data_IF_179075088309
#
_entry.id   IF_179075088309
#
_cell.length_a   1.000
_cell.length_b   1.000
_cell.length_c   1.000
_cell.angle_alpha   90.00
_cell.angle_beta   90.00
_cell.angle_gamma   90.00
#
_symmetry.space_group_name_H-M   'P 1'
#
loop_
_entity.id
_entity.type
_entity.pdbx_description
1 polymer ?
#
# COMPACT_ATOMS: atom_id res chain seq x y z
N UNK A 1 -4.25 37.86 32.49
CA UNK A 1 -3.03 37.79 31.26
C UNK A 1 -2.33 36.82 31.65
N UNK A 2 -1.30 36.48 32.34
CA UNK A 2 -0.47 35.60 32.91
C UNK A 2 -1.09 34.20 33.02
N UNK A 3 -2.20 34.35 33.85
CA UNK A 3 -2.59 32.53 34.21
C UNK A 3 -3.13 31.84 32.49
N UNK A 4 -3.87 33.19 32.05
CA UNK A 4 -4.63 32.36 30.63
C UNK A 4 -3.29 32.17 30.03
N UNK A 5 -1.72 32.53 29.95
CA UNK A 5 -0.96 32.07 28.85
C UNK A 5 -0.16 30.86 29.57
N UNK A 6 -0.29 30.46 30.81
CA UNK A 6 0.40 29.78 31.59
C UNK A 6 -0.43 28.30 31.75
N UNK A 7 -1.80 28.68 31.44
CA UNK A 7 -2.71 27.65 30.94
C UNK A 7 -2.85 26.94 29.92
N UNK A 8 -2.93 27.75 28.70
CA UNK A 8 -2.63 27.33 27.55
C UNK A 8 -1.12 26.81 26.87
N UNK A 9 0.18 27.69 27.89
CA UNK A 9 1.10 26.52 27.72
C UNK A 9 1.90 25.30 28.05
N UNK A 10 0.83 25.39 29.64
CA UNK A 10 0.60 23.77 29.94
C UNK A 10 -0.47 22.71 29.21
N UNK A 11 -1.39 23.03 28.54
CA UNK A 11 -2.71 22.76 27.78
C UNK A 11 -1.39 22.19 26.52
N UNK A 12 -0.58 23.20 25.67
CA UNK A 12 0.38 22.77 24.76
C UNK A 12 0.97 21.78 25.14
N UNK A 13 2.00 21.90 26.15
CA UNK A 13 3.12 21.05 26.74
C UNK A 13 2.18 19.13 26.74
N UNK A 14 1.28 19.01 27.38
CA UNK A 14 0.59 18.06 27.68
C UNK A 14 -0.02 16.97 26.48
N UNK A 15 -0.30 18.11 25.61
CA UNK A 15 -0.85 17.87 24.37
C UNK A 15 -0.17 16.97 23.64
N UNK A 16 1.22 17.79 23.59
CA UNK A 16 3.02 17.22 23.10
C UNK A 16 3.50 16.23 23.27
N UNK A 17 3.61 16.20 24.87
CA UNK A 17 3.66 14.77 25.47
C UNK A 17 2.85 13.46 25.07
N UNK A 18 1.34 13.83 25.40
CA UNK A 18 0.87 12.87 24.68
C UNK A 18 0.91 12.87 23.44
N UNK A 19 1.25 13.06 22.56
CA UNK A 19 1.30 13.08 21.13
C UNK A 19 2.90 12.00 21.09
N UNK A 20 3.56 12.20 21.70
CA UNK A 20 4.85 11.91 21.84
C UNK A 20 4.61 10.48 22.34
N UNK A 21 4.01 10.22 23.33
CA UNK A 21 3.76 8.47 23.73
C UNK A 21 2.94 7.40 23.20
N UNK A 22 2.03 8.28 21.77
CA UNK A 22 1.25 7.61 20.70
C UNK A 22 1.77 7.18 19.72
N UNK A 23 2.98 7.81 19.44
CA UNK A 23 4.32 7.59 18.79
C UNK A 23 4.83 6.76 19.28
N UNK A 24 5.31 6.29 20.96
CA UNK A 24 5.81 5.45 21.70
C UNK A 24 5.09 4.17 21.08
N UNK A 25 3.73 4.32 21.46
CA UNK A 25 2.87 3.12 21.67
C UNK A 25 3.06 2.70 20.13
N UNK A 26 2.75 3.31 19.34
CA UNK A 26 2.56 2.80 17.98
C UNK A 26 3.82 2.42 17.38
N UNK A 27 5.36 2.63 17.87
CA UNK A 27 6.37 2.15 17.53
C UNK A 27 6.67 0.65 18.31
N UNK A 28 6.00 0.89 19.80
CA UNK A 28 6.29 -0.60 20.31
C UNK A 28 5.25 -1.50 19.62
N UNK A 29 4.42 -0.95 19.19
CA UNK A 29 3.70 -2.24 18.39
C UNK A 29 4.12 -2.86 17.13
N UNK A 30 5.57 -2.59 16.68
CA UNK A 30 5.92 -3.00 15.81
C UNK A 30 6.13 -4.62 15.92
N UNK A 31 6.33 -5.55 15.06
CA UNK A 31 6.23 -6.87 14.89
C UNK A 31 8.16 -6.61 15.21
N UNK A 32 9.19 -7.37 16.25
CA UNK A 32 10.26 -7.53 16.08
C UNK A 32 10.72 -7.98 15.13
N UNK A 33 11.90 -8.13 14.77
CA UNK A 33 12.46 -9.00 13.28
C UNK A 33 11.82 -8.55 12.38
N UNK A 34 11.28 -7.35 11.89
CA UNK A 34 10.65 -7.52 10.41
C UNK A 34 11.68 -6.83 9.53
N UNK A 35 12.15 -7.81 8.24
CA UNK A 35 12.83 -7.44 7.31
C UNK A 35 12.07 -6.78 6.69
N UNK A 36 12.28 -5.40 6.33
CA UNK A 36 11.18 -4.46 5.77
C UNK A 36 11.26 -4.92 4.27
N UNK A 37 12.88 -5.29 3.71
CA UNK A 37 12.96 -5.24 2.26
C UNK A 37 12.28 -6.28 1.71
N UNK A 38 12.65 -7.48 2.38
CA UNK A 38 11.81 -8.60 1.99
C UNK A 38 10.20 -8.79 2.01
N UNK A 39 9.68 -7.62 2.45
CA UNK A 39 8.01 -7.40 3.02
C UNK A 39 7.34 -6.47 1.67
N UNK A 40 8.79 -5.31 1.39
CA UNK A 40 8.85 -4.42 0.21
C UNK A 40 8.71 -5.10 -1.32
N UNK A 41 9.88 -6.56 -1.52
CA UNK A 41 9.86 -6.92 -2.36
C UNK A 41 8.54 -8.08 -2.36
N UNK A 42 8.25 -8.67 -1.68
CA UNK A 42 6.77 -9.22 -1.65
C UNK A 42 5.75 -8.49 -2.03
N UNK A 43 5.43 -7.24 -1.19
CA UNK A 43 4.39 -6.48 -1.74
C UNK A 43 3.85 -5.57 -3.31
N UNK A 44 6.15 -5.20 -3.30
CA UNK A 44 5.89 -5.14 -4.90
C UNK A 44 5.83 -6.22 -5.95
N UNK A 45 5.99 -7.52 -5.76
CA UNK A 45 6.03 -8.61 -6.93
C UNK A 45 4.28 -9.09 -6.55
N UNK A 46 4.28 -9.16 -5.80
CA UNK A 46 2.32 -9.03 -5.58
C UNK A 46 1.46 -8.16 -6.39
N UNK A 47 2.06 -6.56 -6.05
CA UNK A 47 1.58 -5.91 -6.74
C UNK A 47 1.48 -5.52 -8.86
N UNK A 48 2.81 -5.87 -8.81
CA UNK A 48 3.28 -5.85 -10.08
C UNK A 48 2.25 -7.26 -10.66
N UNK A 49 2.84 -8.41 -10.55
CA UNK A 49 1.85 -9.40 -10.95
C UNK A 49 0.48 -8.85 -10.97
N UNK A 50 -0.12 -9.02 -10.11
CA UNK A 50 -1.85 -7.89 -9.95
C UNK A 50 -1.74 -7.09 -11.34
N UNK A 51 -1.06 -6.36 -11.48
CA UNK A 51 -0.81 -5.19 -12.60
C UNK A 51 -0.38 -5.94 -13.62
N UNK A 52 0.52 -7.30 -14.21
CA UNK A 52 0.26 -7.45 -15.53
C UNK A 52 -0.65 -8.01 -16.00
N UNK A 53 -1.91 -9.12 -14.83
CA UNK A 53 -2.72 -9.55 -15.12
C UNK A 53 -4.11 -9.04 -15.51
N UNK A 54 -4.36 -7.45 -14.84
CA UNK A 54 -5.08 -7.00 -15.37
C UNK A 54 -5.13 -6.24 -16.75
N UNK A 55 -3.51 -5.61 -16.61
CA UNK A 55 -3.39 -4.36 -17.95
C UNK A 55 -3.04 -5.76 -19.09
N UNK A 56 -2.77 -7.36 -18.67
CA UNK A 56 -2.41 -8.04 -20.13
C UNK A 56 -4.14 -8.74 -20.35
N UNK A 57 -4.82 -8.71 -19.45
CA UNK A 57 -6.42 -9.21 -19.90
C UNK A 57 -6.70 -8.12 -20.65
N UNK A 58 -6.77 -6.63 -20.34
CA UNK A 58 -7.01 -5.44 -21.43
C UNK A 58 -6.33 -5.48 -22.87
N UNK A 59 -5.27 -5.48 -22.37
CA UNK A 59 -4.51 -5.54 -23.70
C UNK A 59 -4.82 -6.91 -24.59
N UNK A 60 -5.57 -8.07 -24.12
CA UNK A 60 -5.76 -9.21 -24.88
C UNK A 60 -7.41 -8.96 -25.51
N UNK A 61 -7.76 -7.99 -24.94
CA UNK A 61 -9.44 -7.89 -25.04
C UNK A 61 -8.95 -6.36 -26.17
N UNK A 62 -8.75 -5.43 -25.99
CA UNK A 62 -8.40 -4.30 -26.23
C UNK A 62 -6.71 -3.95 -26.28
N UNK A 63 -6.29 -4.49 -27.76
CA UNK A 63 -5.11 -4.06 -28.02
C UNK A 63 -4.66 -3.10 -28.95
N UNK A 64 -5.65 -2.08 -29.23
CA UNK A 64 -5.22 -0.63 -29.40
C UNK A 64 -5.34 0.34 -28.72
N UNK A 65 -5.40 -0.17 -27.14
CA UNK A 65 -5.53 0.82 -26.11
C UNK A 65 -3.57 0.87 -25.74
N UNK A 66 -3.04 -0.28 -26.38
CA UNK A 66 -1.39 -0.47 -26.39
C UNK A 66 -0.83 0.65 -27.56
N UNK A 67 0.91 0.60 -27.53
CA UNK A 67 0.88 1.58 -28.22
C UNK A 67 1.75 0.21 -29.89
N UNK A 68 0.75 -0.88 -29.90
CA UNK A 68 1.01 -1.82 -30.82
C UNK A 68 1.03 -1.42 -31.84
N UNK A 69 1.45 -2.40 -32.94
CA UNK A 69 1.97 -1.82 -34.34
C UNK A 69 0.09 -2.21 -34.69
N UNK A 70 -1.19 -2.12 -35.71
CA UNK A 70 -2.67 -1.95 -35.28
C UNK A 70 -2.69 -3.73 -35.32
N UNK A 71 -3.50 -3.71 -35.41
CA UNK A 71 -4.88 -5.25 -34.75
C UNK A 71 -4.49 -6.76 -36.17
N UNK A 72 -3.80 -6.00 -36.78
CA UNK A 72 -3.26 -7.30 -38.02
C UNK A 72 -2.26 -8.09 -37.52
N UNK A 73 -1.25 -7.44 -36.87
CA UNK A 73 -0.12 -8.68 -35.77
C UNK A 73 -1.00 -9.51 -34.76
N UNK A 74 -2.01 -8.73 -34.43
CA UNK A 74 -2.67 -10.09 -32.82
C UNK A 74 -3.16 -11.61 -33.46
N UNK A 75 -3.85 -11.06 -34.95
CA UNK A 75 -4.60 -12.52 -35.30
C UNK A 75 -4.06 -13.21 -35.84
N UNK A 76 -2.21 -14.26 -35.61
CA UNK A 76 -1.49 -14.92 -36.00
C UNK A 76 -0.65 -14.78 -35.08
N UNK A 77 0.32 -14.01 -34.34
CA UNK A 77 1.58 -13.62 -33.55
C UNK A 77 2.09 -14.36 -31.90
N UNK A 78 3.17 -14.81 -32.39
CA UNK A 78 3.32 -15.15 -31.12
C UNK A 78 3.45 -14.46 -29.59
N UNK A 79 3.45 -13.17 -29.72
CA UNK A 79 3.22 -12.08 -28.59
C UNK A 79 1.53 -12.23 -28.01
N UNK A 80 0.52 -12.73 -28.28
CA UNK A 80 -0.89 -12.86 -27.87
C UNK A 80 -0.76 -14.27 -27.16
N UNK A 81 -0.18 -15.33 -28.10
CA UNK A 81 -0.11 -16.94 -27.15
C UNK A 81 1.04 -16.50 -26.28
N UNK A 82 2.20 -16.22 -26.09
CA UNK A 82 3.24 -15.70 -24.56
C UNK A 82 2.29 -14.56 -23.58
N UNK A 83 1.51 -13.78 -23.93
CA UNK A 83 0.88 -13.08 -23.28
C UNK A 83 -0.18 -14.08 -22.52
N UNK A 84 -0.67 -14.83 -22.77
CA UNK A 84 -1.72 -15.92 -22.65
C UNK A 84 -1.46 -16.29 -21.73
N UNK A 85 -0.23 -17.32 -22.17
CA UNK A 85 0.71 -18.52 -21.32
C UNK A 85 1.05 -17.76 -19.93
N UNK A 86 1.75 -16.11 -20.36
CA UNK A 86 1.94 -15.20 -18.98
C UNK A 86 0.69 -14.90 -18.02
N UNK A 87 -0.60 -14.77 -18.51
CA UNK A 87 -1.94 -14.46 -17.94
C UNK A 87 -2.11 -15.83 -17.08
N UNK A 88 -2.40 -16.59 -17.66
CA UNK A 88 -2.30 -18.52 -17.06
C UNK A 88 -1.40 -18.92 -15.72
N UNK A 89 -0.16 -18.28 -15.51
CA UNK A 89 0.99 -18.34 -15.22
C UNK A 89 0.79 -17.70 -13.71
N UNK A 90 0.14 -16.55 -14.06
CA UNK A 90 -0.22 -15.79 -12.77
C UNK A 90 -1.10 -15.65 -12.41
N UNK A 91 -2.61 -16.47 -13.15
CA UNK A 91 -3.78 -16.91 -12.72
C UNK A 91 -3.43 -18.01 -11.64
N UNK A 92 -2.57 -18.80 -11.84
CA UNK A 92 -2.31 -19.92 -11.47
C UNK A 92 -1.56 -19.31 -10.02
N UNK A 93 -0.67 -18.76 -9.91
CA UNK A 93 -0.29 -18.16 -8.95
C UNK A 93 -1.45 -17.50 -7.97
N UNK A 94 -2.25 -16.61 -8.57
CA UNK A 94 -3.09 -16.05 -7.85
C UNK A 94 -4.16 -16.80 -6.73
N UNK A 95 -4.42 -17.98 -7.40
CA UNK A 95 -5.11 -19.28 -7.33
C UNK A 95 -4.27 -20.15 -6.17
N UNK A 96 -3.06 -20.28 -6.36
CA UNK A 96 -2.40 -21.29 -5.21
C UNK A 96 -2.39 -20.12 -3.92
N UNK A 97 -2.20 -19.05 -3.88
CA UNK A 97 -2.19 -17.85 -3.03
C UNK A 97 -3.41 -17.08 -2.50
N UNK A 98 -4.49 -17.93 -3.10
CA UNK A 98 -5.73 -17.03 -2.65
C UNK A 98 -6.31 -16.76 -1.00
N UNK A 99 -5.99 -17.86 -0.67
CA UNK A 99 -6.23 -18.50 0.63
C UNK A 99 -5.45 -17.16 1.59
N UNK A 100 -4.15 -17.41 1.05
CA UNK A 100 -3.28 -16.10 1.79
C UNK A 100 -4.19 -14.65 1.14
N UNK A 101 -4.39 -14.48 0.21
CA UNK A 101 -4.97 -12.94 -0.09
C UNK A 101 -6.35 -12.94 0.54
N UNK A 102 -7.26 -13.95 1.15
CA UNK A 102 -8.67 -13.60 1.26
C UNK A 102 -8.30 -13.51 2.98
N UNK A 103 -7.42 -13.96 3.41
CA UNK A 103 -7.33 -14.03 4.90
C UNK A 103 -6.32 -12.60 5.06
N UNK A 104 -5.16 -11.73 3.77
CA UNK A 104 -4.97 -10.72 4.09
C UNK A 104 -6.34 -9.33 3.80
N UNK A 105 -7.20 -9.67 3.21
CA UNK A 105 -8.32 -8.93 2.30
C UNK A 105 -9.19 -8.88 4.64
N UNK A 106 -9.35 -10.01 5.05
CA UNK A 106 -10.33 -10.23 5.80
C UNK A 106 -9.23 -9.27 7.08
N UNK A 107 -8.11 -9.34 7.37
CA UNK A 107 -7.44 -8.90 8.15
C UNK A 107 -7.08 -7.38 8.13
N UNK A 108 -7.23 -6.85 6.78
CA UNK A 108 -7.24 -5.49 6.23
C UNK A 108 -8.87 -5.13 6.52
N UNK A 109 -9.87 -5.74 6.59
CA UNK A 109 -11.27 -5.22 7.02
C UNK A 109 -11.36 -5.36 8.60
N UNK A 110 -10.97 -5.83 9.19
CA UNK A 110 -11.37 -6.36 10.63
C UNK A 110 -11.50 -5.04 11.45
N UNK A 111 -10.45 -3.93 11.30
CA UNK A 111 -10.64 -3.05 11.95
C UNK A 111 -11.88 -1.77 11.83
N UNK A 112 -12.17 -2.57 10.57
CA UNK A 112 -13.66 -1.47 10.25
C UNK A 112 -15.14 -2.46 11.11
N UNK A 113 -14.87 -3.49 11.82
CA UNK A 113 -16.10 -3.84 12.19
C UNK A 113 -15.68 -4.25 13.81
N UNK A 114 -14.85 -4.04 14.16
CA UNK A 114 -14.28 -4.41 15.60
C UNK A 114 -13.15 -3.46 16.27
N UNK A 115 -12.81 -3.59 17.37
CA UNK A 115 -11.82 -2.68 17.92
C UNK A 115 -10.80 -3.80 18.25
N UNK A 116 -9.61 -3.60 17.91
CA UNK A 116 -8.46 -4.71 18.56
C UNK A 116 -7.82 -4.01 19.94
N UNK A 117 -8.89 -4.34 20.58
CA UNK A 117 -8.55 -4.99 22.50
C UNK A 117 -7.44 -6.10 23.06
N UNK A 118 -7.19 -6.96 21.36
CA UNK A 118 -6.80 -7.66 21.87
C UNK A 118 -5.61 -7.30 21.49
N UNK A 119 -4.77 -6.64 21.38
CA UNK A 119 -3.56 -5.52 21.21
C UNK A 119 -3.18 -5.30 22.14
N UNK A 120 -1.98 -5.75 22.49
CA UNK A 120 -1.11 -5.03 24.41
C UNK A 120 -1.02 -3.63 24.16
N UNK A 121 -0.55 -3.33 22.86
CA UNK A 121 -0.65 -1.10 22.67
C UNK A 121 -1.47 -0.81 22.44
N UNK A 122 -3.13 -1.55 22.47
CA UNK A 122 -4.06 -0.32 22.00
C UNK A 122 -4.66 -0.10 23.51
N UNK A 123 -4.38 -0.25 24.65
CA UNK A 123 -5.43 0.62 25.82
C UNK A 123 -4.33 1.54 25.70
N UNK A 124 -2.98 1.74 26.06
CA UNK A 124 -2.25 2.51 25.92
C UNK A 124 -2.37 3.65 24.76
N UNK A 125 -2.47 3.04 23.61
CA UNK A 125 -2.27 3.93 22.39
C UNK A 125 -3.64 4.86 22.20
N UNK A 126 -4.45 4.29 22.29
CA UNK A 126 -5.88 4.81 22.67
C UNK A 126 -6.14 5.83 23.50
N UNK A 127 -5.88 5.19 25.37
CA UNK A 127 -6.09 6.54 25.91
C UNK A 127 -4.74 8.24 25.51
N UNK A 128 -3.57 7.50 25.03
CA UNK A 128 -2.97 8.77 24.69
C UNK A 128 -3.01 9.38 23.60
N UNK A 129 -3.63 8.71 22.58
CA UNK A 129 -4.52 9.84 21.70
C UNK A 129 -5.57 10.58 21.81
N UNK A 130 -6.65 9.78 22.88
CA UNK A 130 -7.91 10.27 23.07
C UNK A 130 -7.47 11.48 24.48
N UNK A 131 -6.32 11.91 24.79
CA UNK A 131 -5.87 12.54 25.49
C UNK A 131 -5.01 13.67 24.55
N UNK A 132 -4.98 13.51 23.56
CA UNK A 132 -4.76 14.40 22.63
C UNK A 132 -5.81 15.61 22.19
N UNK A 133 -5.04 16.59 21.93
CA UNK A 133 -6.16 17.76 21.10
C UNK A 133 -6.88 17.45 20.07
N UNK A 134 -7.64 17.79 19.77
CA UNK A 134 -8.24 17.66 18.10
C UNK A 134 -7.12 17.65 16.95
N UNK A 135 -6.27 18.38 16.69
CA UNK A 135 -5.44 18.59 15.53
C UNK A 135 -4.22 17.37 15.98
N UNK A 136 -3.71 17.27 16.95
CA UNK A 136 -2.72 16.00 17.12
C UNK A 136 -3.15 14.99 17.01
N UNK A 137 -4.87 14.36 17.17
CA UNK A 137 -5.65 13.50 16.54
C UNK A 137 -5.67 13.53 15.09
N UNK A 138 -5.63 14.43 14.07
CA UNK A 138 -6.24 14.46 13.16
C UNK A 138 -4.72 14.64 12.37
N UNK A 139 -3.79 14.76 12.79
CA UNK A 139 -2.00 14.36 12.63
C UNK A 139 -2.24 13.02 12.61
N UNK A 140 -2.30 12.52 13.48
CA UNK A 140 -2.25 11.02 14.10
C UNK A 140 -2.83 10.22 12.92
N UNK A 141 -3.96 10.70 12.37
CA UNK A 141 -5.15 9.95 11.70
C UNK A 141 -4.53 10.40 9.99
N UNK A 142 -3.74 11.39 9.92
CA UNK A 142 -3.27 11.58 8.72
C UNK A 142 -1.99 10.67 8.59
N UNK A 143 -0.98 10.33 9.83
CA UNK A 143 0.18 10.11 9.65
C UNK A 143 0.42 8.09 9.76
N UNK A 144 -0.56 7.90 10.28
CA UNK A 144 -0.87 6.54 10.49
C UNK A 144 -1.93 5.80 10.12
N UNK A 145 -3.07 6.28 9.48
CA UNK A 145 -3.85 5.67 9.12
C UNK A 145 -4.32 5.65 7.63
N UNK A 146 -4.24 7.51 6.88
CA UNK A 146 -3.87 7.92 5.72
C UNK A 146 -3.40 7.91 4.72
N UNK A 147 -1.39 8.21 5.34
CA UNK A 147 -0.19 8.55 4.68
C UNK A 147 -0.29 6.90 4.19
N UNK A 148 -0.09 5.52 4.90
CA UNK A 148 0.46 4.51 4.29
C UNK A 148 -0.88 4.00 3.14
N UNK A 149 -2.29 4.20 3.43
CA UNK A 149 -2.58 3.79 2.70
C UNK A 149 -2.82 5.01 1.17
N UNK A 150 -2.31 5.86 1.12
CA UNK A 150 -1.86 6.94 0.41
C UNK A 150 -0.67 6.27 -0.46
N UNK A 151 0.17 5.85 0.48
CA UNK A 151 1.50 5.46 -0.06
C UNK A 151 1.39 4.09 -0.92
N UNK A 152 0.68 3.19 -0.40
CA UNK A 152 0.05 1.85 -0.81
C UNK A 152 -0.43 2.34 -2.40
N UNK A 153 -1.34 3.26 -2.65
CA UNK A 153 -1.65 3.51 -3.79
C UNK A 153 -0.74 4.07 -5.06
N UNK A 154 -0.04 5.11 -4.20
CA UNK A 154 1.30 5.28 -5.11
C UNK A 154 2.26 4.04 -5.61
N UNK A 155 2.34 3.47 -4.56
CA UNK A 155 3.23 2.48 -4.72
C UNK A 155 2.81 1.02 -6.03
N UNK A 156 1.57 1.35 -5.99
CA UNK A 156 0.63 0.40 -6.59
C UNK A 156 0.87 0.58 -7.94
N UNK A 157 0.45 2.23 -8.25
CA UNK A 157 0.86 2.80 -9.82
C UNK A 157 1.71 2.78 -9.94
N UNK A 158 3.18 2.57 -9.60
CA UNK A 158 4.57 2.54 -9.97
C UNK A 158 4.71 0.76 -10.66
N UNK A 159 3.87 0.22 -9.43
CA UNK A 159 4.17 -1.11 -10.13
C UNK A 159 3.26 -1.50 -11.43
N UNK A 160 1.83 -1.15 -11.94
CA UNK A 160 1.46 -0.91 -12.64
C UNK A 160 1.80 -0.22 -13.81
N UNK A 161 2.32 0.86 -13.75
CA UNK A 161 3.10 1.55 -14.78
C UNK A 161 4.36 0.56 -15.30
N UNK A 162 5.31 -0.17 -14.63
CA UNK A 162 6.09 -0.77 -15.41
C UNK A 162 5.08 -2.07 -15.87
N UNK A 163 4.31 -2.85 -15.07
CA UNK A 163 3.36 -3.58 -15.97
C UNK A 163 3.09 -3.54 -17.13
N UNK A 164 2.67 -1.63 -17.27
CA UNK A 164 2.34 -1.54 -18.36
C UNK A 164 3.23 -1.66 -19.42
N UNK A 165 4.33 -1.27 -19.25
CA UNK A 165 5.32 -1.13 -20.04
C UNK A 165 5.82 -2.56 -20.75
N UNK A 166 5.75 -3.74 -19.77
CA UNK A 166 6.06 -4.88 -20.11
C UNK A 166 4.83 -5.39 -20.87
N UNK A 167 3.76 -5.43 -20.67
CA UNK A 167 2.72 -5.81 -21.37
C UNK A 167 2.86 -5.05 -22.80
N UNK A 168 3.42 -3.72 -22.84
CA UNK A 168 3.33 -3.59 -23.76
C UNK A 168 4.83 -3.72 -25.01
N UNK A 169 5.81 -3.84 -24.12
CA UNK A 169 7.17 -4.43 -24.61
C UNK A 169 6.28 -5.87 -25.27
N UNK A 170 5.73 -6.46 -24.73
CA UNK A 170 5.28 -7.80 -25.40
C UNK A 170 4.37 -7.87 -26.70
N UNK A 171 3.59 -7.03 -26.56
CA UNK A 171 2.72 -6.67 -27.57
C UNK A 171 3.26 -6.21 -28.89
N UNK A 172 4.56 -5.23 -28.61
CA UNK A 172 5.39 -5.16 -29.57
C UNK A 172 6.22 -5.90 -30.42
N UNK A 173 6.25 -7.12 -29.81
CA UNK A 173 7.05 -8.07 -30.13
C UNK A 173 8.46 -7.60 -30.08
N UNK A 174 8.85 -6.85 -29.08
CA UNK A 174 10.34 -6.49 -28.12
C UNK A 174 10.62 -5.39 -29.26
N UNK A 175 10.01 -4.58 -30.36
CA UNK A 175 10.01 -3.91 -31.18
C UNK A 175 10.07 -2.34 -30.76
N UNK A 176 10.69 -2.09 -29.17
CA UNK A 176 10.65 -0.87 -28.89
C UNK A 176 11.57 -0.07 -28.38
N UNK A 177 11.70 1.02 -28.46
CA UNK A 177 12.87 1.70 -28.09
C UNK A 177 13.17 2.04 -26.57
N UNK A 178 14.92 1.95 -26.73
CA UNK A 178 15.26 1.75 -25.22
C UNK A 178 14.57 3.12 -24.32
N UNK A 179 14.37 4.06 -24.42
CA UNK A 179 13.71 4.58 -23.38
C UNK A 179 12.05 3.63 -22.62
N UNK A 180 11.53 2.66 -22.90
CA UNK A 180 10.84 1.68 -22.43
C UNK A 180 11.14 1.06 -21.37
N UNK A 181 12.46 0.48 -21.60
CA UNK A 181 12.90 -0.78 -20.36
C UNK A 181 13.70 0.42 -19.02
N UNK A 182 13.72 1.29 -19.14
CA UNK A 182 14.32 2.59 -18.88
C UNK A 182 13.70 3.38 -17.75
N UNK A 183 12.08 3.15 -18.58
CA UNK A 183 10.78 4.17 -17.25
C UNK A 183 10.34 2.66 -16.81
N UNK A 184 10.36 1.33 -17.42
CA UNK A 184 9.79 0.30 -16.78
C UNK A 184 10.71 -0.03 -15.01
N UNK A 185 11.96 0.14 -15.21
CA UNK A 185 12.90 0.04 -14.21
C UNK A 185 12.92 1.49 -13.35
N UNK A 186 12.91 2.30 -13.74
CA UNK A 186 12.59 3.69 -13.08
C UNK A 186 11.09 3.09 -12.66
N UNK A 187 10.24 3.01 -13.11
CA UNK A 187 8.93 2.77 -12.24
C UNK A 187 8.90 1.90 -10.91
N UNK A 188 9.99 0.61 -11.71
CA UNK A 188 9.92 -0.69 -10.49
C UNK A 188 11.24 -0.26 -9.52
N UNK A 189 11.70 0.27 -8.98
CA UNK A 189 12.28 1.23 -8.36
C UNK A 189 12.13 2.01 -7.24
N UNK A 190 11.17 2.75 -8.15
CA UNK A 190 10.05 3.83 -7.11
C UNK A 190 9.00 3.02 -6.28
N UNK A 191 8.51 1.96 -7.04
CA UNK A 191 7.14 1.57 -6.30
C UNK A 191 8.10 0.62 -4.92
N UNK A 192 9.43 0.20 -5.26
CA UNK A 192 9.96 -0.66 -4.08
C UNK A 192 10.46 0.01 -3.44
N UNK A 193 10.96 1.37 -3.81
CA UNK A 193 11.64 2.52 -2.48
C UNK A 193 10.06 3.33 -1.82
N UNK A 194 8.99 3.11 -2.10
CA UNK A 194 7.79 3.18 -1.73
C UNK A 194 7.01 2.75 -1.22
N UNK A 195 7.46 0.88 -1.01
CA UNK A 195 6.71 -0.02 -0.33
C UNK A 195 7.73 0.18 0.79
N UNK A 196 8.93 0.03 0.72
CA UNK A 196 10.15 0.39 1.84
C UNK A 196 10.06 1.25 2.94
N UNK A 197 9.27 2.23 2.51
CA UNK A 197 8.89 3.30 3.19
C UNK A 197 8.12 3.28 4.40
N UNK A 198 6.99 2.98 3.85
CA UNK A 198 5.73 2.74 4.26
C UNK A 198 5.42 1.29 5.16
N UNK A 199 5.78 0.36 4.69
CA UNK A 199 6.27 -1.49 5.25
C UNK A 199 5.97 -1.05 7.17
N UNK A 200 6.96 0.37 7.47
CA UNK A 200 6.85 -0.02 8.63
C UNK A 200 5.38 0.91 9.31
N UNK A 201 4.96 1.19 8.76
CA UNK A 201 3.65 2.21 9.23
C UNK A 201 2.49 1.12 8.88
N UNK A 202 2.13 0.72 7.83
CA UNK A 202 1.20 -0.66 6.97
C UNK A 202 1.24 -1.25 8.26
N UNK A 203 2.60 -2.20 9.26
CA UNK A 203 2.99 -3.13 10.38
C UNK A 203 1.83 -2.76 10.93
N UNK A 204 1.56 -1.60 11.22
CA UNK A 204 1.09 -0.79 12.42
C UNK A 204 -0.62 -0.30 12.15
N UNK A 205 -0.80 -0.22 11.24
CA UNK A 205 -1.82 0.34 10.45
C UNK A 205 -3.42 -0.24 10.64
N UNK A 206 -3.68 -1.35 10.95
CA UNK A 206 -4.76 -2.05 11.54
C UNK A 206 -4.97 -1.92 13.16
N UNK A 207 -3.67 -1.09 14.01
CA UNK A 207 -3.98 -1.12 15.51
C UNK A 207 -4.40 0.70 15.07
N UNK A 208 -3.95 1.24 14.24
CA UNK A 208 -3.79 2.75 14.01
C UNK A 208 -5.82 3.12 13.75
N UNK A 209 -5.85 2.01 12.69
CA UNK A 209 -7.59 2.64 12.45
C UNK A 209 -8.19 2.44 13.17
N UNK A 210 -7.99 0.96 13.88
CA UNK A 210 -8.96 0.51 15.16
C UNK A 210 -9.02 1.72 16.27
N UNK A 211 -8.05 2.59 16.63
CA UNK A 211 -7.89 3.24 17.51
C UNK A 211 -8.56 4.50 16.86
N UNK A 212 -8.39 5.27 15.46
CA UNK A 212 -9.04 6.09 15.24
C UNK A 212 -10.57 5.63 14.62
N UNK A 213 -11.09 4.76 14.64
CA UNK A 213 -12.63 4.56 14.77
C UNK A 213 -13.18 4.70 16.20
N UNK A 214 -12.83 4.02 16.92
CA UNK A 214 -13.01 4.20 18.40
C UNK A 214 -13.08 5.86 18.70
N UNK A 215 -11.95 6.57 18.73
CA UNK A 215 -12.03 8.20 18.94
C UNK A 215 -12.92 8.91 18.01
N UNK A 216 -13.68 8.80 16.62
CA UNK A 216 -14.27 9.22 16.09
C UNK A 216 -15.80 8.60 16.42
N UNK A 217 -16.31 7.81 17.30
CA UNK A 217 -16.72 7.29 17.61
C UNK A 217 -18.14 6.53 16.24
N UNK A 218 -16.74 5.57 15.25
CA UNK A 218 -17.13 5.32 14.17
C UNK A 218 -17.51 3.99 13.97
N UNK A 219 -17.52 2.97 15.25
CA UNK A 219 -18.12 1.82 15.35
C UNK A 219 -19.71 2.01 15.93
#
# INVERSE_FOLDING_TARGET
MRAIALMVMAMVLDSGRAYSDVVGWMRSARPAGMDVWLRARRDFTSSLIAGTVLLGMIGLLDPESFGAPGSGAFADGWPSTFLAVLLILCAVLVAVRFGRIRRAAMRAAEPWFRPLYENPAWPGASGAVAACSAGSQARFALAWVWAPIAGVVIACTFSWSTAYFIVDAILAGGQIGWGQPLYALGFGLLSLATWRIIETRLATWRLATSIHREITGAY
#
